data_IF_973222842356
#
_entry.id   IF_973222842356
#
_cell.length_a   1.000
_cell.length_b   1.000
_cell.length_c   1.000
_cell.angle_alpha   90.00
_cell.angle_beta   90.00
_cell.angle_gamma   90.00
#
_symmetry.space_group_name_H-M   'P 1'
#
loop_
_entity.id
_entity.type
_entity.pdbx_description
1 polymer ?
#
# COMPACT_ATOMS: atom_id res chain seq x y z
N UNK A 1 -2.47 24.77 -5.95
CA UNK A 1 -2.71 24.26 -3.99
C UNK A 1 -2.41 23.13 -4.02
N UNK A 2 -1.33 22.59 -2.92
CA UNK A 2 -1.18 21.31 -2.43
C UNK A 2 -2.17 20.78 -1.27
N UNK A 3 -3.37 19.68 -1.63
CA UNK A 3 -4.39 19.89 -1.30
C UNK A 3 -4.99 18.16 -0.41
N UNK A 4 -3.92 17.30 -0.73
CA UNK A 4 -4.07 16.04 0.23
C UNK A 4 -2.37 15.85 0.19
N UNK A 5 -1.94 14.70 1.56
CA UNK A 5 -0.65 13.98 1.43
C UNK A 5 -0.76 12.75 1.61
N UNK A 6 -0.19 11.66 0.91
CA UNK A 6 -0.40 10.16 1.24
C UNK A 6 1.04 10.13 2.00
N UNK A 7 1.17 9.26 2.92
CA UNK A 7 1.89 9.35 3.65
C UNK A 7 2.04 7.50 3.66
N UNK A 8 3.60 7.20 3.36
CA UNK A 8 3.91 6.05 3.25
C UNK A 8 3.80 5.58 5.03
N UNK A 9 3.76 4.35 5.57
CA UNK A 9 3.87 3.49 7.13
C UNK A 9 5.67 3.23 7.26
N UNK A 10 5.70 2.08 6.83
CA UNK A 10 6.48 1.78 6.45
C UNK A 10 8.00 2.28 6.85
N UNK A 11 9.02 2.26 7.31
CA UNK A 11 9.98 3.26 6.98
C UNK A 11 10.06 4.75 6.50
N UNK A 12 8.84 5.24 6.55
CA UNK A 12 8.46 6.72 5.92
C UNK A 12 7.92 7.20 7.82
N UNK A 13 7.36 6.68 8.56
CA UNK A 13 6.56 6.86 9.88
C UNK A 13 7.66 6.47 10.97
N UNK A 14 7.60 4.91 10.83
CA UNK A 14 8.19 3.89 11.83
C UNK A 14 8.94 2.74 10.72
N UNK A 15 10.01 2.39 11.63
CA UNK A 15 10.48 1.19 11.40
C UNK A 15 10.09 0.15 12.38
N UNK A 16 9.89 -0.96 12.04
CA UNK A 16 9.18 -1.83 13.23
C UNK A 16 8.30 -1.53 14.14
N UNK A 17 8.81 -1.71 15.17
CA UNK A 17 7.75 -1.16 16.71
C UNK A 17 8.48 0.07 17.22
N UNK A 18 9.41 1.08 15.97
CA UNK A 18 9.68 2.34 16.51
C UNK A 18 9.46 3.54 15.81
N UNK A 19 9.19 4.33 15.91
CA UNK A 19 8.82 5.69 15.24
C UNK A 19 9.90 6.21 14.93
N UNK A 20 9.96 6.86 13.66
CA UNK A 20 11.19 7.58 13.01
C UNK A 20 11.51 9.12 13.97
N UNK A 21 12.60 9.31 14.37
CA UNK A 21 13.20 9.95 15.12
C UNK A 21 11.96 11.47 14.63
N UNK A 22 11.30 12.22 15.26
CA UNK A 22 10.80 13.52 14.76
C UNK A 22 8.91 13.50 14.47
N UNK A 23 8.91 12.33 13.51
CA UNK A 23 7.62 11.75 12.66
C UNK A 23 6.20 12.40 13.46
N UNK A 24 6.31 12.03 14.65
CA UNK A 24 4.95 12.68 15.25
C UNK A 24 4.50 14.00 15.37
N UNK A 25 5.87 14.48 16.30
CA UNK A 25 5.65 16.04 16.12
C UNK A 25 5.86 16.58 14.60
N UNK A 26 6.55 15.92 13.70
CA UNK A 26 5.72 16.31 12.21
C UNK A 26 4.28 16.24 11.88
N UNK A 27 3.90 14.84 12.27
CA UNK A 27 2.48 15.01 11.51
C UNK A 27 1.49 15.17 12.39
N UNK A 28 1.80 15.88 13.54
CA UNK A 28 1.17 17.04 14.26
C UNK A 28 0.99 18.51 13.81
N UNK A 29 2.22 18.85 13.48
CA UNK A 29 2.37 19.99 12.70
C UNK A 29 1.63 19.76 10.91
N UNK A 30 2.01 19.11 10.51
CA UNK A 30 0.91 18.81 9.05
C UNK A 30 -0.34 18.75 9.35
N UNK A 31 -0.94 18.13 10.32
CA UNK A 31 -2.58 18.55 10.90
C UNK A 31 -2.72 19.97 11.05
N UNK A 32 -2.14 20.94 11.26
CA UNK A 32 -2.50 22.12 11.30
C UNK A 32 -2.30 23.00 10.24
N UNK A 33 -2.38 21.99 9.13
CA UNK A 33 -2.49 22.95 7.93
C UNK A 33 -4.28 22.22 7.46
N UNK A 34 -4.28 22.67 5.87
CA UNK A 34 -5.93 22.52 5.88
C UNK A 34 -5.64 21.10 4.63
N UNK A 35 -4.41 20.50 4.31
CA UNK A 35 -4.46 19.47 3.61
C UNK A 35 -5.19 17.94 4.04
N UNK A 36 -5.76 17.55 2.95
CA UNK A 36 -6.11 15.76 3.53
C UNK A 36 -5.07 14.98 3.93
N UNK A 37 -4.91 14.38 5.41
CA UNK A 37 -3.79 13.40 5.26
C UNK A 37 -4.37 12.23 4.94
N UNK A 38 -3.56 11.23 3.95
CA UNK A 38 -4.24 9.47 4.38
C UNK A 38 -2.68 8.83 4.30
N UNK A 39 -2.95 7.79 5.19
CA UNK A 39 -1.92 6.72 5.35
C UNK A 39 -2.02 6.04 4.08
N UNK A 40 -0.84 5.36 3.98
CA UNK A 40 -0.84 4.34 2.49
C UNK A 40 0.16 3.03 2.99
N UNK A 41 -0.33 2.35 2.87
CA UNK A 41 0.87 0.93 2.77
C UNK A 41 0.32 -0.43 1.91
N UNK A 42 1.70 -0.99 1.84
CA UNK A 42 1.28 -2.30 1.01
C UNK A 42 2.05 -3.72 2.23
N UNK A 43 0.64 -3.88 3.21
CA UNK A 43 0.51 -4.69 3.65
C UNK A 43 -0.18 -6.03 3.58
N UNK A 44 0.09 -7.15 4.37
CA UNK A 44 -0.51 -8.46 3.90
C UNK A 44 -0.87 -9.58 4.96
N UNK A 45 -0.32 -9.12 5.91
CA UNK A 45 -0.60 -9.69 7.08
C UNK A 45 -1.21 -9.09 8.36
N UNK A 46 -1.23 -7.95 8.07
CA UNK A 46 -1.65 -6.57 9.27
C UNK A 46 -3.14 -6.23 9.13
N UNK A 47 -4.29 -6.41 9.44
CA UNK A 47 -5.30 -6.22 9.14
C UNK A 47 -5.34 -4.92 9.96
N UNK A 48 -7.03 -3.95 9.57
CA UNK A 48 -6.70 -2.26 9.76
C UNK A 48 -6.35 -2.17 11.47
N UNK A 49 -7.31 -3.02 12.28
CA UNK A 49 -7.19 -2.81 13.44
C UNK A 49 -6.03 -3.16 14.21
N UNK A 50 -4.74 -3.86 13.84
CA UNK A 50 -3.39 -3.87 14.31
C UNK A 50 -2.51 -2.48 13.71
N UNK A 51 -2.69 -2.51 12.36
CA UNK A 51 -2.06 -1.31 12.08
C UNK A 51 -2.13 -0.25 12.76
N UNK A 52 -3.69 0.52 12.84
CA UNK A 52 -4.32 1.69 14.02
C UNK A 52 -3.30 1.64 15.16
N UNK A 53 -3.68 0.42 16.19
CA UNK A 53 -3.22 -0.23 17.51
C UNK A 53 -1.94 0.42 17.35
N UNK A 54 -1.26 -0.22 16.35
CA UNK A 54 0.63 0.25 16.48
C UNK A 54 0.72 1.67 16.33
N UNK A 55 0.36 2.21 15.57
CA UNK A 55 0.59 3.87 15.19
C UNK A 55 -0.15 4.41 16.29
N UNK A 56 -0.97 4.40 16.59
CA UNK A 56 -1.48 4.96 18.11
C UNK A 56 -0.53 4.50 19.45
N UNK A 57 -0.13 3.67 19.23
CA UNK A 57 1.12 2.87 20.16
C UNK A 57 2.26 3.87 20.59
N UNK A 58 2.87 4.19 18.87
CA UNK A 58 4.07 4.87 18.78
C UNK A 58 4.06 6.30 18.75
N UNK A 59 2.57 6.98 19.45
CA UNK A 59 1.99 8.14 19.76
C UNK A 59 1.53 8.98 18.79
N UNK A 60 1.58 8.43 17.36
CA UNK A 60 0.61 9.36 16.14
C UNK A 60 -0.90 9.36 16.66
N UNK A 61 -1.46 10.39 16.33
CA UNK A 61 -2.67 10.97 16.45
C UNK A 61 -3.30 10.68 14.84
N UNK A 62 -4.42 9.68 14.66
CA UNK A 62 -5.07 9.50 13.39
C UNK A 62 -6.21 8.54 13.79
N UNK A 63 -6.85 9.05 12.45
CA UNK A 63 -8.09 7.88 12.94
C UNK A 63 -7.98 6.78 12.08
N UNK A 64 -8.99 5.56 12.57
CA UNK A 64 -9.10 4.50 11.26
C UNK A 64 -9.47 4.45 9.72
N UNK A 65 -9.59 5.46 9.21
CA UNK A 65 -10.26 5.71 8.04
C UNK A 65 -9.62 6.65 7.76
N UNK A 66 -8.03 7.02 8.18
CA UNK A 66 -7.58 7.57 7.51
C UNK A 66 -6.17 6.79 7.03
N UNK A 67 -6.55 5.40 7.51
CA UNK A 67 -5.53 4.22 7.07
C UNK A 67 -5.80 3.55 5.80
N UNK A 68 -5.58 3.16 4.55
CA UNK A 68 -5.54 2.94 3.21
C UNK A 68 -4.06 2.00 3.16
N UNK A 69 -5.15 0.59 3.38
CA UNK A 69 -4.04 -0.18 3.63
C UNK A 69 -4.24 -0.82 1.68
N UNK A 70 -3.35 -2.31 1.19
CA UNK A 70 -3.46 -2.81 0.06
C UNK A 70 -4.87 -4.36 0.39
N UNK A 71 -5.28 -4.35 1.42
CA UNK A 71 -5.97 -4.98 2.08
C UNK A 71 -7.26 -4.54 2.00
N UNK A 72 -7.42 -3.47 2.42
CA UNK A 72 -8.47 -2.43 2.35
C UNK A 72 -9.05 -2.45 0.68
N UNK A 73 -7.98 -2.16 0.03
CA UNK A 73 -8.12 -2.17 -1.39
C UNK A 73 -8.97 -3.23 -1.87
N UNK A 74 -7.75 -4.31 -1.40
CA UNK A 74 -8.56 -5.44 -2.28
C UNK A 74 -10.09 -6.06 -1.87
N UNK A 75 -10.49 -5.58 -0.12
CA UNK A 75 -11.67 -5.47 0.20
C UNK A 75 -12.81 -4.88 -0.78
N UNK A 76 -12.45 -3.35 -0.54
CA UNK A 76 -13.43 -3.06 -1.76
C UNK A 76 -13.31 -3.22 -3.19
N UNK A 77 -12.77 -3.60 -3.89
CA UNK A 77 -12.62 -4.51 -4.93
C UNK A 77 -14.02 -5.56 -4.94
N UNK A 78 -13.64 -6.30 -4.00
CA UNK A 78 -14.30 -7.53 -3.71
C UNK A 78 -15.72 -7.33 -3.46
N UNK A 79 -15.76 -6.53 -2.62
CA UNK A 79 -17.36 -5.69 -2.36
C UNK A 79 -18.31 -5.30 -3.94
N UNK A 80 -17.15 -3.70 -4.56
CA UNK A 80 -18.16 -3.26 -5.72
C UNK A 80 -18.08 -4.52 -6.86
N UNK A 81 -16.89 -5.52 -6.72
CA UNK A 81 -17.59 -6.45 -7.39
C UNK A 81 -18.27 -7.36 -7.34
N UNK A 82 -18.95 -7.24 -5.88
CA UNK A 82 -19.63 -8.34 -5.32
C UNK A 82 -19.03 -10.11 -5.94
N UNK A 83 -18.08 -9.97 -5.07
CA UNK A 83 -17.04 -11.22 -5.73
C UNK A 83 -16.92 -12.30 -4.45
N UNK A 84 -17.32 -13.90 -4.56
CA UNK A 84 -17.19 -14.68 -3.65
C UNK A 84 -15.96 -15.16 -3.31
N UNK A 85 -14.58 -14.85 -2.86
CA UNK A 85 -13.12 -14.93 -2.98
C UNK A 85 -12.96 -16.63 -2.37
N UNK A 86 -12.11 -16.97 -2.74
CA UNK A 86 -11.02 -18.36 -2.21
C UNK A 86 -9.80 -17.54 -1.58
N UNK A 87 -9.48 -17.30 -0.42
CA UNK A 87 -8.86 -16.48 0.22
C UNK A 87 -7.54 -17.93 0.63
N UNK A 88 -6.59 -16.86 0.19
CA UNK A 88 -4.51 -17.47 0.16
C UNK A 88 -4.00 -16.46 1.31
N UNK A 89 -4.84 -15.85 2.42
CA UNK A 89 -4.07 -15.09 3.17
C UNK A 89 -3.88 -15.53 4.66
N UNK A 90 -2.79 -14.50 5.08
CA UNK A 90 -2.51 -15.04 6.69
C UNK A 90 -3.96 -14.90 7.83
N UNK A 91 -3.99 -15.69 8.92
CA UNK A 91 -4.98 -15.69 9.34
C UNK A 91 -5.25 -13.91 10.19
N UNK A 92 -4.17 -13.12 10.49
CA UNK A 92 -4.34 -11.80 10.91
C UNK A 92 -4.80 -10.93 9.99
N UNK A 93 -4.76 -11.00 8.90
CA UNK A 93 -5.07 -10.52 7.16
C UNK A 93 -6.46 -10.82 7.36
N UNK A 94 -7.05 -12.21 7.69
CA UNK A 94 -8.41 -12.96 7.40
C UNK A 94 -9.45 -11.93 7.97
N UNK A 95 -8.95 -11.48 9.07
CA UNK A 95 -10.09 -10.65 10.29
C UNK A 95 -10.79 -9.48 9.04
N UNK A 96 -10.09 -8.79 8.55
CA UNK A 96 -10.64 -7.74 7.55
C UNK A 96 -11.52 -7.94 6.46
N UNK A 97 -11.90 -9.24 6.27
CA UNK A 97 -12.94 -10.36 5.17
C UNK A 97 -13.92 -11.08 6.03
N UNK A 98 -13.73 -11.31 7.32
CA UNK A 98 -14.61 -12.54 7.88
C UNK A 98 -16.13 -12.27 7.15
N UNK A 99 -16.34 -11.36 7.38
CA UNK A 99 -17.99 -11.45 6.58
C UNK A 99 -17.95 -11.64 4.97
N UNK A 100 -16.95 -12.12 4.56
CA UNK A 100 -16.48 -11.89 3.24
C UNK A 100 -16.15 -13.01 2.41
N UNK A 101 -16.46 -14.10 3.60
CA UNK A 101 -16.04 -15.57 3.39
C UNK A 101 -17.21 -16.62 3.40
N UNK A 102 -17.41 -17.03 1.88
CA UNK A 102 -18.94 -17.65 1.70
C UNK A 102 -18.22 -19.73 1.67
N UNK A 103 -19.02 -20.22 2.69
CA UNK A 103 -18.52 -21.59 2.86
C UNK A 103 -19.08 -22.43 2.15
N UNK A 104 -20.80 -21.75 1.06
CA UNK A 104 -21.31 -23.16 0.84
C UNK A 104 -21.33 -22.72 -1.29
N UNK A 105 -20.40 -21.64 -1.21
CA UNK A 105 -20.27 -20.87 -2.82
C UNK A 105 -19.36 -21.83 -3.30
N UNK A 106 -19.69 -21.96 -4.51
CA UNK A 106 -18.43 -21.68 -5.60
C UNK A 106 -17.75 -20.45 -5.70
N UNK A 107 -16.59 -20.25 -5.67
CA UNK A 107 -15.54 -19.08 -5.24
C UNK A 107 -15.45 -18.99 -6.49
N UNK A 108 -15.19 -17.21 -7.19
CA UNK A 108 -15.07 -16.36 -8.08
C UNK A 108 -14.21 -15.98 -8.64
N UNK A 109 -13.38 -15.62 -6.93
CA UNK A 109 -12.25 -14.95 -7.29
C UNK A 109 -11.41 -15.58 -6.40
N UNK A 110 -9.78 -15.46 -6.58
CA UNK A 110 -8.98 -15.82 -5.58
C UNK A 110 -8.18 -14.68 -5.01
N UNK A 111 -7.91 -14.49 -3.73
CA UNK A 111 -7.44 -13.88 -3.22
C UNK A 111 -6.14 -13.95 -2.47
N UNK A 112 -5.02 -13.47 -3.10
CA UNK A 112 -3.42 -13.93 -2.84
C UNK A 112 -2.79 -12.61 -2.05
N UNK A 113 -2.10 -12.93 -0.95
CA UNK A 113 -1.09 -12.32 -0.17
C UNK A 113 0.02 -13.01 0.21
N UNK A 114 0.68 -12.89 1.24
CA UNK A 114 1.86 -13.33 2.02
C UNK A 114 1.48 -14.15 2.57
N UNK A 115 0.80 -15.78 2.53
CA UNK A 115 0.19 -16.47 3.49
C UNK A 115 1.38 -18.41 3.39
N UNK A 116 2.07 -17.92 4.07
CA UNK A 116 3.15 -19.75 4.23
C UNK A 116 2.75 -20.61 4.06
N UNK A 117 1.59 -20.35 5.38
CA UNK A 117 1.05 -21.56 5.80
C UNK A 117 -0.28 -22.10 4.61
N UNK A 118 -0.81 -21.02 3.74
CA UNK A 118 -1.11 -21.36 2.90
C UNK A 118 -0.94 -21.72 1.40
N UNK A 119 0.68 -21.72 1.02
CA UNK A 119 1.10 -22.16 -0.04
C UNK A 119 1.98 -23.71 0.41
N UNK A 120 0.94 -24.75 0.25
CA UNK A 120 0.96 -25.91 -0.10
C UNK A 120 0.34 -26.35 -1.72
N UNK A 121 0.68 -27.55 -1.76
CA UNK A 121 -0.02 -27.76 -2.85
C UNK A 121 -1.19 -27.95 -3.26
N UNK A 122 -2.45 -28.64 -1.96
CA UNK A 122 -3.64 -28.74 -2.01
C UNK A 122 -4.09 -27.58 -2.43
N UNK A 123 -3.63 -26.60 -1.43
CA UNK A 123 -4.33 -25.07 -1.23
C UNK A 123 -4.17 -24.38 -3.09
N UNK A 124 -2.93 -24.06 -2.94
CA UNK A 124 -2.33 -24.01 -4.97
C UNK A 124 -3.68 -24.63 -5.73
N UNK A 125 -3.49 -25.68 -5.55
CA UNK A 125 -4.21 -26.45 -6.47
C UNK A 125 -5.76 -26.53 -6.95
N UNK A 126 -6.76 -26.04 -5.35
CA UNK A 126 -7.67 -25.28 -5.17
C UNK A 126 -8.09 -24.33 -5.53
N UNK A 127 -6.93 -22.93 -5.48
CA UNK A 127 -7.04 -21.58 -6.29
C UNK A 127 -7.04 -21.85 -8.01
N UNK A 128 -6.33 -22.99 -8.33
CA UNK A 128 -5.82 -22.54 -9.56
C UNK A 128 -7.26 -23.42 -10.41
N UNK A 129 -7.59 -24.22 -9.78
CA UNK A 129 -9.29 -24.97 -10.09
C UNK A 129 -9.79 -23.74 -10.45
N UNK A 130 -10.48 -23.14 -9.17
CA UNK A 130 -11.26 -21.91 -9.17
C UNK A 130 -10.74 -21.14 -10.55
N UNK A 131 -9.33 -21.06 -10.82
CA UNK A 131 -8.92 -19.67 -12.18
C UNK A 131 -9.15 -20.65 -13.09
N UNK A 132 -9.26 -21.86 -13.46
CA UNK A 132 -9.45 -22.42 -15.23
C UNK A 132 -10.97 -22.14 -14.70
N UNK A 133 -12.04 -22.19 -13.96
CA UNK A 133 -13.07 -22.23 -13.80
C UNK A 133 -13.89 -20.56 -14.60
N UNK A 134 -12.68 -19.72 -14.45
CA UNK A 134 -12.72 -18.45 -14.95
C UNK A 134 -12.95 -17.71 -13.46
N UNK A 135 -12.37 -18.13 -12.34
CA UNK A 135 -12.56 -16.90 -11.22
C UNK A 135 -11.29 -15.83 -11.45
N UNK A 136 -11.55 -14.85 -10.64
CA UNK A 136 -10.59 -13.55 -10.64
C UNK A 136 -9.42 -13.79 -9.78
N UNK A 137 -7.88 -13.64 -10.43
CA UNK A 137 -7.19 -13.60 -9.37
C UNK A 137 -6.73 -12.42 -9.10
N UNK A 138 -6.66 -12.19 -7.95
CA UNK A 138 -6.72 -10.83 -6.59
C UNK A 138 -5.17 -10.85 -6.01
N UNK A 139 -4.57 -9.97 -6.45
CA UNK A 139 -3.14 -10.31 -5.54
C UNK A 139 -2.82 -8.88 -5.34
N UNK A 140 -2.65 -8.52 -3.65
CA UNK A 140 -2.50 -7.79 -2.69
C UNK A 140 -0.95 -7.44 -3.05
N UNK A 141 -0.18 -7.65 -3.18
CA UNK A 141 1.27 -7.77 -3.94
C UNK A 141 2.09 -8.77 -4.26
N UNK A 142 2.99 -8.30 -5.35
CA UNK A 142 3.85 -9.18 -5.70
C UNK A 142 4.96 -9.29 -5.15
N UNK A 143 5.70 -8.96 -4.54
CA UNK A 143 6.81 -8.91 -3.75
C UNK A 143 7.51 -10.26 -4.15
N UNK A 144 9.07 -10.23 -5.01
CA UNK A 144 9.99 -11.71 -4.83
C UNK A 144 10.35 -12.22 -4.08
N UNK A 145 10.71 -11.25 -2.66
CA UNK A 145 11.16 -11.62 -1.76
C UNK A 145 11.04 -10.63 -0.15
N UNK A 146 11.18 -11.27 0.59
CA UNK A 146 11.22 -9.78 2.09
C UNK A 146 12.50 -10.78 3.09
N UNK A 147 12.75 -9.60 3.82
CA UNK A 147 13.86 -10.14 4.85
C UNK A 147 12.83 -10.43 6.43
N UNK A 148 13.64 -11.61 6.79
CA UNK A 148 13.41 -12.53 8.07
C UNK A 148 14.87 -12.05 8.65
N UNK A 149 14.27 -12.29 10.09
CA UNK A 149 15.46 -13.09 11.13
C UNK A 149 16.89 -13.58 10.44
N UNK A 150 16.27 -15.17 9.82
CA UNK A 150 17.18 -16.18 9.40
C UNK A 150 17.21 -15.52 7.72
N UNK A 151 16.95 -14.84 6.90
CA UNK A 151 17.78 -14.07 6.07
C UNK A 151 16.72 -14.22 5.20
N UNK A 152 16.28 -13.96 3.84
CA UNK A 152 15.71 -13.47 2.98
C UNK A 152 14.94 -14.71 2.79
N UNK A 153 13.78 -14.46 2.85
CA UNK A 153 12.28 -15.89 2.66
C UNK A 153 11.95 -15.16 1.25
N UNK A 154 11.21 -16.43 0.38
CA UNK A 154 9.99 -15.65 -0.75
C UNK A 154 8.79 -15.28 -0.61
N UNK A 155 9.05 -14.10 -1.06
CA UNK A 155 7.11 -13.34 -1.10
C UNK A 155 6.60 -14.10 -2.31
N UNK A 156 4.92 -13.21 -1.76
CA UNK A 156 3.87 -14.29 -2.89
C UNK A 156 3.71 -14.14 -4.27
N UNK A 157 5.14 -13.45 -4.67
CA UNK A 157 5.31 -12.94 -5.93
C UNK A 157 5.32 -14.12 -6.85
N UNK A 158 6.28 -15.75 -6.39
CA UNK A 158 6.48 -16.62 -6.95
C UNK A 158 4.78 -17.78 -7.14
N UNK A 159 4.03 -17.96 -6.33
CA UNK A 159 3.08 -18.68 -6.23
C UNK A 159 2.21 -17.93 -7.19
N UNK A 160 1.91 -16.35 -7.13
CA UNK A 160 1.00 -15.77 -8.22
C UNK A 160 1.18 -16.12 -8.93
N UNK A 161 2.70 -16.05 -9.72
CA UNK A 161 3.36 -16.71 -11.25
C UNK A 161 3.41 -17.69 -11.46
N UNK A 162 3.41 -18.46 -10.40
CA UNK A 162 2.98 -20.29 -10.75
C UNK A 162 1.42 -20.47 -10.73
N UNK A 163 0.84 -19.46 -10.48
CA UNK A 163 -0.67 -19.55 -10.80
C UNK A 163 -1.03 -18.92 -12.66
N UNK A 164 -0.27 -17.58 -12.29
CA UNK A 164 -0.83 -16.98 -13.90
C UNK A 164 -0.16 -17.73 -15.00
N UNK A 165 0.77 -18.73 -14.46
CA UNK A 165 1.24 -19.35 -15.34
C UNK A 165 0.59 -20.75 -16.03
N UNK A 166 -0.07 -21.50 -15.08
CA UNK A 166 -0.76 -22.60 -14.83
C UNK A 166 -2.36 -22.30 -15.64
N UNK A 167 -2.69 -21.00 -15.25
CA UNK A 167 -4.55 -21.10 -15.58
C UNK A 167 -4.00 -19.94 -16.98
N UNK A 168 -2.75 -20.04 -16.93
CA UNK A 168 -2.88 -18.39 -18.35
C UNK A 168 -3.82 -17.24 -17.77
N UNK A 169 -3.59 -16.85 -17.36
CA UNK A 169 -4.07 -15.27 -16.79
C UNK A 169 -3.56 -14.35 -15.89
N UNK A 170 -3.95 -13.50 -15.73
CA UNK A 170 -2.54 -12.30 -15.53
C UNK A 170 -3.70 -11.64 -13.85
N UNK A 171 -2.77 -11.42 -12.71
CA UNK A 171 -3.42 -11.23 -11.29
C UNK A 171 -3.81 -9.82 -11.05
N UNK A 172 -4.43 -9.46 -11.09
CA UNK A 172 -5.07 -8.03 -10.40
C UNK A 172 -3.92 -7.23 -9.85
N UNK A 173 -3.26 -6.36 -9.73
CA UNK A 173 -2.33 -6.39 -8.14
C UNK A 173 -3.48 -4.74 -7.78
N UNK A 174 -3.38 -4.84 -6.46
CA UNK A 174 -4.84 -3.95 -5.71
C UNK A 174 -4.01 -2.79 -5.07
N UNK A 175 -2.71 -3.15 -4.38
CA UNK A 175 -1.36 -2.53 -4.03
C UNK A 175 -0.73 -1.63 -4.87
N UNK A 176 -0.02 -0.51 -4.10
CA UNK A 176 0.97 0.24 -4.77
C UNK A 176 1.86 -0.36 -5.21
N UNK A 177 2.35 -0.13 -6.48
CA UNK A 177 2.02 1.24 -7.14
C UNK A 177 0.84 1.86 -7.97
N UNK A 178 -0.22 0.54 -8.18
CA UNK A 178 -1.18 0.73 -8.58
C UNK A 178 -1.88 2.11 -8.54
N UNK A 179 -2.34 3.12 -9.80
CA UNK A 179 -3.18 4.20 -9.91
C UNK A 179 -4.42 3.75 -8.57
N UNK A 180 -4.98 2.96 -9.36
CA UNK A 180 -6.22 2.85 -8.71
C UNK A 180 -6.49 2.93 -7.33
N UNK A 181 -5.07 2.10 -6.82
CA UNK A 181 -5.19 2.15 -5.11
C UNK A 181 -5.10 3.87 -4.97
N UNK A 182 -4.06 4.79 -5.14
CA UNK A 182 -3.74 5.80 -4.81
C UNK A 182 -5.22 6.43 -5.15
N UNK A 183 -6.32 6.49 -6.25
CA UNK A 183 -7.61 6.78 -6.23
C UNK A 183 -8.49 6.43 -5.13
N UNK A 184 -8.26 5.08 -4.75
CA UNK A 184 -9.48 4.69 -4.00
C UNK A 184 -8.88 5.23 -2.49
N UNK A 185 -7.43 5.77 -2.04
CA UNK A 185 -6.88 6.27 -0.92
C UNK A 185 -7.70 7.44 -1.01
N UNK A 186 -7.55 8.20 -1.90
CA UNK A 186 -8.24 10.02 -1.84
C UNK A 186 -9.95 9.76 -1.98
N UNK A 187 -10.30 8.95 -2.41
CA UNK A 187 -11.97 8.68 -2.78
C UNK A 187 -12.40 10.11 -4.21
N UNK A 188 -13.68 10.18 -3.95
CA UNK A 188 -14.37 11.29 -4.80
C UNK A 188 -13.71 12.89 -4.73
N UNK A 189 -13.57 12.66 -3.44
CA UNK A 189 -13.20 13.88 -3.16
C UNK A 189 -11.97 14.61 -3.77
N UNK A 190 -11.13 14.49 -4.46
CA UNK A 190 -10.05 14.73 -5.11
C UNK A 190 -10.00 14.85 -6.86
N UNK A 191 -10.99 15.09 -7.44
CA UNK A 191 -10.93 14.98 -8.93
C UNK A 191 -10.15 16.55 -9.05
N UNK A 192 -9.07 16.20 -9.66
CA UNK A 192 -8.20 17.88 -10.08
C UNK A 192 -7.60 18.17 -8.83
N UNK A 193 -7.43 17.75 -7.72
CA UNK A 193 -6.47 18.07 -6.48
C UNK A 193 -4.90 17.74 -6.97
N UNK A 194 -3.68 18.66 -6.39
CA UNK A 194 -2.42 17.88 -6.64
C UNK A 194 -1.77 17.59 -4.95
N UNK A 195 -1.84 16.26 -4.81
CA UNK A 195 -1.57 15.49 -4.02
C UNK A 195 0.24 15.38 -4.03
N UNK A 196 0.70 14.93 -2.97
CA UNK A 196 2.09 14.43 -2.30
C UNK A 196 1.99 13.61 -1.62
N UNK A 197 3.10 12.45 -2.46
CA UNK A 197 3.10 10.72 -1.90
C UNK A 197 4.83 11.15 -0.95
N UNK A 198 4.68 11.20 0.17
CA UNK A 198 5.72 10.58 1.04
C UNK A 198 6.19 9.50 1.25
N UNK A 199 7.40 8.89 0.59
CA UNK A 199 7.47 7.32 1.13
C UNK A 199 9.23 6.99 0.84
N UNK A 200 9.49 5.78 1.73
CA UNK A 200 10.96 5.45 1.46
C UNK A 200 10.56 4.15 0.77
N UNK A 201 11.99 4.03 -0.01
CA UNK A 201 12.75 2.58 -0.30
C UNK A 201 12.38 2.34 -1.91
N UNK A 202 13.05 0.75 -2.02
CA UNK A 202 13.18 0.73 -3.81
C UNK A 202 11.80 1.29 -4.83
N UNK A 203 12.29 3.02 -4.73
CA UNK A 203 11.67 3.39 -6.05
C UNK A 203 11.80 2.29 -7.23
N UNK A 204 10.89 1.60 -8.06
CA UNK A 204 11.06 1.06 -9.56
C UNK A 204 10.90 1.64 -10.90
N UNK A 205 11.62 1.82 -11.66
CA UNK A 205 10.87 2.12 -13.14
C UNK A 205 9.81 1.72 -13.20
N UNK A 206 9.29 3.22 -13.69
CA UNK A 206 7.42 2.94 -13.32
C UNK A 206 6.33 3.14 -12.57
N UNK A 207 7.13 3.38 -11.34
CA UNK A 207 6.39 3.77 -10.17
C UNK A 207 5.49 5.43 -10.69
N UNK A 208 6.16 6.06 -11.27
CA UNK A 208 6.09 7.26 -11.82
C UNK A 208 4.92 7.09 -13.44
N UNK A 209 4.74 6.30 -13.88
CA UNK A 209 4.27 6.01 -15.08
C UNK A 209 2.66 4.78 -14.81
N UNK A 210 3.04 4.64 -13.34
CA UNK A 210 1.92 3.97 -13.08
C UNK A 210 0.92 4.92 -12.60
N UNK A 211 1.31 6.01 -11.72
CA UNK A 211 1.03 7.22 -11.16
C UNK A 211 0.04 8.23 -12.82
N UNK A 212 -0.14 7.30 -13.77
CA UNK A 212 -1.39 7.73 -14.54
C UNK A 212 -2.56 8.28 -14.56
N UNK A 213 -2.13 9.13 -13.76
CA UNK A 213 -3.76 10.40 -13.18
C UNK A 213 -3.44 11.89 -13.66
N UNK A 214 -3.26 12.52 -14.72
CA UNK A 214 -3.76 13.38 -15.24
C UNK A 214 -4.77 13.70 -13.98
N UNK A 215 -4.74 14.79 -13.36
CA UNK A 215 -3.65 15.45 -12.54
C UNK A 215 -4.54 14.56 -10.84
N UNK A 216 -3.53 13.92 -10.04
CA UNK A 216 -3.54 13.82 -8.55
C UNK A 216 -3.10 13.54 -7.74
N UNK A 217 -1.63 13.38 -8.11
CA UNK A 217 -0.30 13.02 -7.31
C UNK A 217 0.59 13.76 -7.77
N UNK A 218 0.80 15.27 -7.97
CA UNK A 218 1.58 16.25 -8.57
C UNK A 218 2.95 15.89 -8.29
N UNK A 219 3.88 15.57 -6.93
CA UNK A 219 4.96 15.26 -6.90
C UNK A 219 5.36 14.49 -5.70
N UNK A 220 6.04 13.71 -5.91
CA UNK A 220 6.66 12.71 -4.43
C UNK A 220 7.74 13.03 -3.60
N UNK A 221 7.70 12.74 -2.29
CA UNK A 221 8.97 13.30 -1.38
C UNK A 221 9.42 11.99 -1.38
N UNK A 222 10.87 11.43 -1.63
CA UNK A 222 11.65 10.09 -0.90
C UNK A 222 12.02 10.77 -0.16
N UNK A 223 11.57 9.73 1.08
CA UNK A 223 12.82 9.87 2.43
C UNK A 223 14.20 9.04 2.54
N UNK A 224 14.82 9.29 3.27
CA UNK A 224 16.04 8.85 3.39
C UNK A 224 16.37 7.11 4.36
N UNK A 225 15.34 7.40 5.41
CA UNK A 225 15.00 6.64 6.11
C UNK A 225 14.82 4.49 5.74
N UNK A 226 14.22 3.73 6.63
CA UNK A 226 13.69 2.81 6.53
C UNK A 226 14.47 1.87 5.08
N UNK A 227 14.28 1.39 3.68
CA UNK A 227 14.74 0.90 3.32
C UNK A 227 15.25 1.91 1.92
N UNK A 228 15.67 2.88 1.85
CA UNK A 228 16.33 3.74 1.24
C UNK A 228 17.96 3.07 1.41
N UNK A 229 18.48 3.62 -0.25
CA UNK A 229 20.40 3.25 -0.41
C UNK A 229 20.39 3.98 -0.95
N UNK A 230 21.78 4.83 -0.99
CA UNK A 230 22.55 6.02 -1.19
C UNK A 230 22.33 5.90 -2.89
N UNK A 231 21.71 6.91 -3.67
CA UNK A 231 21.51 6.70 -5.39
C UNK A 231 20.21 6.12 -5.70
N UNK A 232 19.50 5.57 -4.66
CA UNK A 232 17.73 5.45 -5.09
C UNK A 232 17.20 6.17 -6.13
N UNK A 233 17.34 7.54 -5.64
CA UNK A 233 16.81 9.30 -6.36
C UNK A 233 17.45 9.06 -7.48
N UNK A 234 18.25 8.63 -7.89
CA UNK A 234 18.85 8.37 -9.41
C UNK A 234 18.34 7.39 -10.16
N UNK A 235 17.52 6.35 -9.61
CA UNK A 235 16.80 5.41 -10.50
C UNK A 235 15.89 5.54 -10.80
N UNK A 236 15.37 6.89 -11.11
CA UNK A 236 13.55 7.64 -10.95
C UNK A 236 13.90 8.42 -12.21
N UNK A 237 13.11 8.65 -13.47
CA UNK A 237 13.34 9.39 -14.46
C UNK A 237 13.07 10.98 -14.11
N UNK A 238 11.67 10.61 -13.11
CA UNK A 238 11.85 12.13 -13.03
C UNK A 238 12.27 12.23 -11.05
N UNK A 239 13.32 12.99 -11.07
CA UNK A 239 14.08 13.31 -9.88
C UNK A 239 12.58 14.04 -8.92
N UNK A 240 12.11 12.61 -7.94
CA UNK A 240 11.20 13.63 -6.89
C UNK A 240 12.41 14.57 -5.98
N UNK A 241 11.31 15.45 -4.93
CA UNK A 241 12.29 15.80 -4.09
C UNK A 241 12.49 14.42 -2.79
N UNK A 242 13.80 15.11 -2.19
CA UNK A 242 14.17 14.35 -1.41
C UNK A 242 14.61 14.56 -0.23
N UNK A 243 14.13 14.39 0.63
CA UNK A 243 14.42 14.96 2.60
C UNK A 243 15.25 13.74 3.09
N UNK A 244 15.86 13.84 4.46
CA UNK A 244 16.62 12.84 5.46
C UNK A 244 15.60 12.42 5.69
N UNK A 245 14.70 12.84 6.39
CA UNK A 245 13.75 11.91 7.20
C UNK A 245 11.97 12.29 6.62
N UNK A 246 11.09 11.86 7.64
CA UNK A 246 9.65 12.47 7.08
C UNK A 246 9.19 13.88 7.90
N UNK A 247 10.12 13.93 8.73
CA UNK A 247 9.85 15.89 9.19
C UNK A 247 10.77 17.05 8.73
N UNK A 248 12.03 16.41 8.03
CA UNK A 248 12.20 17.30 6.76
C UNK A 248 10.73 17.12 5.72
N UNK A 249 10.67 16.05 5.04
CA UNK A 249 9.48 15.84 4.28
C UNK A 249 8.29 17.17 4.44
N UNK A 250 7.88 17.11 5.76
CA UNK A 250 6.52 17.58 6.16
C UNK A 250 7.19 19.70 6.64
N UNK A 251 7.93 19.63 6.58
CA UNK A 251 8.65 21.07 6.99
C UNK A 251 8.75 21.92 5.54
N UNK A 252 9.45 20.90 4.07
CA UNK A 252 9.55 21.44 2.98
C UNK A 252 8.00 21.40 2.47
N UNK A 253 7.07 20.13 2.64
CA UNK A 253 5.49 20.30 2.82
C UNK A 253 4.75 21.63 2.76
N UNK A 254 5.07 21.99 3.84
CA UNK A 254 4.38 23.24 5.27
C UNK A 254 5.12 24.30 4.12
N UNK A 255 5.97 24.52 3.63
CA UNK A 255 6.72 25.50 2.95
C UNK A 255 5.90 25.49 1.92
N UNK A 256 5.82 24.98 0.83
CA UNK A 256 5.16 24.93 -0.29
C UNK A 256 3.69 25.20 -0.35
N UNK A 257 3.18 24.68 0.53
CA UNK A 257 1.49 25.36 1.00
C UNK A 257 1.17 27.10 1.18
N UNK A 258 2.51 27.37 1.97
CA UNK A 258 2.50 29.05 2.28
C UNK A 258 3.08 29.81 0.98
N UNK A 259 3.49 28.89 0.04
CA UNK A 259 4.52 29.92 -0.91
C UNK A 259 3.00 29.86 -2.17
N UNK A 260 2.43 29.19 -2.18
CA UNK A 260 1.24 28.96 -3.03
C UNK A 260 -0.45 29.93 -2.40
N UNK A 261 -0.06 30.64 -1.15
CA UNK A 261 -1.00 31.49 -0.67
C UNK A 261 -0.47 33.07 -1.31
N UNK A 262 0.78 33.67 -1.28
CA UNK A 262 1.77 34.54 -1.91
C UNK A 262 1.24 35.08 -2.62
N UNK A 263 0.76 33.91 -3.93
CA UNK A 263 0.75 34.26 -5.26
C UNK A 263 -0.87 34.03 -5.94
#
# INVERSE_FOLDING_TARGET
MIRAVLIDLSGTLHIDNQAITGAVEALDNLRKTDVLIKFVTNTTKECKRFLYERLTNLGFQLKRDEIHSSLGAARSLIIQRKLKPLFLLSSEAMEDFEDLVYKDDKPNAVVIGLAPSEFHYEKLNEAFRCLLDGAHLIAIHAGRYYKREDGLALGPGCFIKGLEYSANCKAELVGKPNSAFFKSALGAVTVGMKGILVKTGKYREGDENKIKTKPAVAKGILVKTGKYREGDENKIKTKPAVAANFAEAVEEIIRRIKDTIVH
#
